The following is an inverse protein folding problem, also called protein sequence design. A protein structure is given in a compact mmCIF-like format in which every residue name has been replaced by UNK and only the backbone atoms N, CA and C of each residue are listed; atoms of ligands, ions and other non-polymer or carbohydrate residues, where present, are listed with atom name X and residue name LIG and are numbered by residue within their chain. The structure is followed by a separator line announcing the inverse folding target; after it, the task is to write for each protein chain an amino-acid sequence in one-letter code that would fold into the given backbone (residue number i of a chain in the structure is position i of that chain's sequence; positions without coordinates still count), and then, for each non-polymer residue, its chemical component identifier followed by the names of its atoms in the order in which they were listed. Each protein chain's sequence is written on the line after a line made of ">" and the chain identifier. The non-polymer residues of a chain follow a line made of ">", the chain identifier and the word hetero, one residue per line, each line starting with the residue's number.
data_IF_025727309106
#
_entry.id   IF_025727309106
#
_cell.length_a   1.000
_cell.length_b   1.000
_cell.length_c   1.000
_cell.angle_alpha   90.00
_cell.angle_beta   90.00
_cell.angle_gamma   90.00
#
_symmetry.space_group_name_H-M   'P 1'
#
loop_
_entity.id
_entity.type
_entity.pdbx_description
1 polymer ?
#
# COMPACT_ATOMS: atom_id res chain seq x y z
N UNK A 1 37.13 -23.61 -19.07
CA UNK A 1 35.52 -23.70 -19.85
C UNK A 1 35.66 -23.93 -21.32
N UNK A 2 34.11 -24.37 -21.58
CA UNK A 2 34.30 -24.59 -22.86
C UNK A 2 33.61 -23.05 -23.65
N UNK A 3 33.60 -22.73 -24.87
CA UNK A 3 32.99 -21.51 -25.74
C UNK A 3 31.66 -21.54 -25.27
N UNK A 4 31.01 -22.51 -25.94
CA UNK A 4 29.47 -22.45 -25.09
C UNK A 4 29.42 -21.85 -23.59
N UNK A 5 30.04 -22.35 -22.63
CA UNK A 5 29.48 -22.26 -21.29
C UNK A 5 30.15 -20.70 -21.34
N UNK A 6 30.75 -20.16 -21.97
CA UNK A 6 31.00 -18.64 -21.73
C UNK A 6 30.02 -17.45 -22.34
N UNK A 7 29.47 -18.60 -23.30
CA UNK A 7 28.54 -18.01 -24.15
C UNK A 7 27.35 -17.42 -23.18
N UNK A 8 26.85 -18.91 -22.74
CA UNK A 8 25.44 -18.92 -21.92
C UNK A 8 25.23 -18.15 -20.78
N UNK A 9 26.95 -17.97 -19.79
CA UNK A 9 27.41 -16.95 -18.73
C UNK A 9 27.23 -15.65 -19.49
N UNK A 10 27.26 -15.44 -20.45
CA UNK A 10 27.49 -14.11 -21.60
C UNK A 10 25.55 -13.93 -21.31
N UNK A 11 25.22 -14.48 -22.09
CA UNK A 11 23.38 -14.02 -21.89
C UNK A 11 22.65 -14.10 -20.92
N UNK A 12 23.03 -14.74 -19.88
CA UNK A 12 22.68 -15.16 -18.74
C UNK A 12 23.08 -13.63 -17.81
N UNK A 13 23.73 -12.76 -17.66
CA UNK A 13 24.61 -12.02 -17.49
C UNK A 13 23.70 -10.83 -17.96
N UNK A 14 23.32 -10.63 -19.23
CA UNK A 14 22.53 -9.77 -19.84
C UNK A 14 21.61 -9.60 -19.60
N UNK A 15 20.58 -10.95 -19.10
CA UNK A 15 19.09 -11.08 -19.32
C UNK A 15 18.92 -10.21 -17.59
N UNK A 16 19.95 -10.74 -16.66
CA UNK A 16 19.96 -10.02 -15.10
C UNK A 16 20.37 -8.63 -15.22
N UNK A 17 21.10 -8.32 -16.34
CA UNK A 17 20.96 -6.89 -16.06
C UNK A 17 19.83 -6.06 -16.78
N UNK A 18 19.24 -6.58 -17.83
CA UNK A 18 17.83 -5.81 -18.16
C UNK A 18 16.76 -5.96 -16.91
N UNK A 19 16.60 -7.28 -16.16
CA UNK A 19 15.70 -7.32 -15.14
C UNK A 19 16.02 -5.95 -13.96
N UNK A 20 16.84 -6.10 -13.60
CA UNK A 20 17.97 -4.79 -13.23
C UNK A 20 17.90 -3.78 -13.11
N UNK A 21 18.05 -3.33 -14.58
CA UNK A 21 17.29 -1.97 -15.18
C UNK A 21 15.81 -1.66 -15.00
N UNK A 22 14.92 -2.42 -15.55
CA UNK A 22 13.51 -2.61 -15.16
C UNK A 22 12.43 -2.48 -13.68
N UNK A 23 13.27 -3.52 -13.01
CA UNK A 23 13.36 -2.97 -11.30
C UNK A 23 14.01 -1.70 -11.13
N UNK A 24 15.17 -1.28 -11.31
CA UNK A 24 15.35 0.11 -11.32
C UNK A 24 14.43 1.26 -11.51
N UNK A 25 14.04 1.54 -12.65
CA UNK A 25 12.63 2.09 -13.04
C UNK A 25 11.38 1.80 -12.95
N UNK A 26 11.31 0.71 -12.15
CA UNK A 26 9.62 0.64 -11.53
C UNK A 26 9.86 1.09 -10.10
N UNK A 27 11.11 1.22 -9.24
CA UNK A 27 10.92 1.40 -8.35
C UNK A 27 9.86 2.36 -7.50
N UNK A 28 10.37 3.76 -8.58
CA UNK A 28 9.24 4.42 -8.06
C UNK A 28 8.35 5.17 -8.93
N UNK A 29 7.78 4.33 -9.83
CA UNK A 29 6.87 4.39 -10.67
C UNK A 29 5.41 4.09 -9.81
N UNK A 30 5.02 4.80 -9.43
CA UNK A 30 3.67 4.83 -8.21
C UNK A 30 2.63 4.49 -9.53
N UNK A 31 2.06 3.54 -9.79
CA UNK A 31 0.76 3.73 -10.73
C UNK A 31 -0.54 4.23 -10.14
N UNK A 32 -1.08 5.23 -9.85
CA UNK A 32 -2.42 5.90 -9.34
C UNK A 32 -3.11 5.54 -10.17
N UNK A 33 -3.88 4.64 -9.84
CA UNK A 33 -5.13 3.68 -10.15
C UNK A 33 -6.36 4.98 -9.30
N UNK A 34 -6.53 5.67 -10.97
CA UNK A 34 -7.10 7.16 -11.03
C UNK A 34 -8.86 6.38 -10.61
N UNK A 35 -8.94 5.70 -9.65
CA UNK A 35 -10.25 5.59 -9.07
C UNK A 35 -11.17 6.47 -10.16
N UNK A 36 -11.86 5.85 -11.15
CA UNK A 36 -12.57 6.33 -12.19
C UNK A 36 -14.62 6.40 -11.67
N UNK A 37 -15.03 6.59 -10.34
CA UNK A 37 -16.26 6.38 -9.87
C UNK A 37 -15.64 7.66 -8.63
N UNK A 38 -16.63 8.53 -8.33
CA UNK A 38 -16.90 9.27 -7.05
C UNK A 38 -16.97 7.60 -6.35
N UNK A 39 -16.41 8.49 -5.18
CA UNK A 39 -16.80 7.23 -3.98
C UNK A 39 -18.23 7.18 -3.45
N UNK A 40 -18.65 6.72 -4.06
CA UNK A 40 -20.07 6.52 -3.05
C UNK A 40 -20.02 5.53 -1.57
N UNK A 41 -18.63 6.08 -1.03
CA UNK A 41 -18.83 6.36 0.52
C UNK A 41 -19.50 7.19 1.21
N UNK A 42 -20.10 6.74 2.11
CA UNK A 42 -21.00 7.12 3.11
C UNK A 42 -20.27 7.84 3.59
N UNK A 43 -20.94 8.55 5.25
CA UNK A 43 -20.14 9.31 5.89
C UNK A 43 -20.01 8.18 7.32
N UNK A 44 -21.10 7.43 7.15
CA UNK A 44 -21.25 6.32 8.18
C UNK A 44 -19.87 4.77 8.54
N UNK A 45 -19.56 4.65 6.93
CA UNK A 45 -18.12 4.56 6.28
C UNK A 45 -16.79 5.17 6.96
N UNK A 46 -17.12 6.13 6.39
CA UNK A 46 -15.72 7.25 7.11
C UNK A 46 -15.57 7.46 8.47
N UNK A 47 -17.15 7.18 8.89
CA UNK A 47 -17.31 7.44 10.61
C UNK A 47 -16.27 6.30 11.08
N UNK A 48 -16.97 5.11 10.67
CA UNK A 48 -15.95 3.72 10.86
C UNK A 48 -14.88 3.49 11.10
N UNK A 49 -14.39 3.86 9.89
CA UNK A 49 -12.66 4.10 9.35
C UNK A 49 -12.23 4.80 10.52
N UNK A 50 -12.92 6.24 11.03
CA UNK A 50 -12.42 7.09 11.85
C UNK A 50 -12.06 6.06 13.04
N UNK A 51 -12.62 5.64 13.57
CA UNK A 51 -13.11 4.74 14.68
C UNK A 51 -11.96 4.27 14.92
N UNK A 52 -12.26 3.16 13.97
CA UNK A 52 -11.05 1.91 14.03
C UNK A 52 -9.39 2.66 13.87
N UNK A 53 -9.47 3.63 13.85
CA UNK A 53 -8.21 4.30 13.25
C UNK A 53 -7.89 4.82 15.21
N UNK A 54 -8.78 5.62 15.30
CA UNK A 54 -8.46 5.83 17.09
C UNK A 54 -8.67 4.74 17.99
N UNK A 55 -9.29 3.52 17.77
CA UNK A 55 -9.33 2.66 18.55
C UNK A 55 -7.62 1.97 18.12
N UNK A 56 -6.95 1.61 17.44
CA UNK A 56 -5.98 1.40 16.84
C UNK A 56 -4.50 2.54 17.71
N UNK A 57 -4.88 3.44 17.94
CA UNK A 57 -3.85 4.39 18.15
C UNK A 57 -3.82 4.63 20.36
N UNK A 58 -5.60 4.38 20.46
CA UNK A 58 -5.57 4.49 21.94
C UNK A 58 -5.68 3.35 22.87
N UNK A 59 -6.37 1.69 21.94
CA UNK A 59 -6.15 0.61 22.23
C UNK A 59 -5.62 -0.69 22.23
N UNK A 60 -4.26 0.25 20.95
CA UNK A 60 -3.13 -0.94 20.58
C UNK A 60 -2.78 -1.63 21.21
N UNK A 61 -2.66 -2.24 23.15
CA UNK A 61 -2.61 -3.26 23.42
C UNK A 61 -3.58 -4.30 23.33
N UNK A 62 -4.73 -3.66 23.39
CA UNK A 62 -6.02 -4.76 22.96
C UNK A 62 -6.41 -5.02 21.82
N UNK A 63 -6.12 -4.01 21.06
CA UNK A 63 -6.15 -4.24 19.65
C UNK A 63 -4.95 -5.29 18.92
N UNK A 64 -3.70 -5.48 19.38
CA UNK A 64 -2.95 -6.53 19.42
C UNK A 64 -3.28 -7.73 19.30
N UNK A 65 -4.40 -8.41 20.54
CA UNK A 65 -5.07 -9.62 20.25
C UNK A 65 -6.43 -9.39 19.73
N UNK A 66 -6.80 -8.23 18.96
CA UNK A 66 -7.63 -9.03 17.71
C UNK A 66 -7.06 -9.17 16.37
N UNK A 67 -5.80 -8.31 16.43
CA UNK A 67 -5.41 -8.17 15.15
C UNK A 67 -4.12 -9.66 14.81
N UNK A 68 -3.63 -10.40 16.23
CA UNK A 68 -3.21 -11.76 16.46
C UNK A 68 -1.98 -11.93 15.25
N UNK A 69 -1.34 -11.38 15.40
CA UNK A 69 0.07 -11.11 14.89
C UNK A 69 0.81 -10.39 13.74
N UNK A 70 -0.69 -9.52 13.24
CA UNK A 70 0.04 -8.10 12.62
C UNK A 70 1.00 -7.29 13.02
N UNK A 71 1.65 -6.74 12.48
CA UNK A 71 2.08 -5.74 12.75
C UNK A 71 1.12 -4.42 12.45
N UNK A 72 1.13 -3.83 14.07
CA UNK A 72 -0.10 -2.69 14.27
C UNK A 72 0.79 -1.39 13.12
N UNK A 73 2.33 -1.45 12.76
CA UNK A 73 2.39 -0.54 12.48
C UNK A 73 1.76 -0.58 10.61
N UNK A 74 2.00 -1.82 10.45
CA UNK A 74 1.26 -2.36 8.86
C UNK A 74 -0.35 -2.09 8.62
N UNK A 75 -0.81 -2.11 10.07
CA UNK A 75 -2.31 -2.20 10.13
C UNK A 75 -2.70 -0.47 9.92
N UNK A 76 -2.15 0.37 11.09
CA UNK A 76 -2.27 1.67 10.66
C UNK A 76 -1.76 2.49 8.83
N UNK A 77 -0.81 1.68 8.79
CA UNK A 77 -0.43 2.35 7.46
C UNK A 77 -1.35 1.63 6.37
N UNK A 78 -2.31 0.93 6.72
CA UNK A 78 -3.54 0.44 5.98
C UNK A 78 -4.75 0.91 6.11
N UNK A 79 -4.64 1.25 7.36
CA UNK A 79 -5.88 2.24 7.50
C UNK A 79 -6.49 3.73 6.96
N UNK A 80 -4.65 4.19 7.19
CA UNK A 80 -4.54 5.49 6.44
C UNK A 80 -4.79 5.57 4.77
N UNK A 81 -4.14 4.32 4.20
CA UNK A 81 -4.56 4.37 2.82
C UNK A 81 -5.92 3.82 2.25
N UNK A 82 -6.32 3.36 2.80
CA UNK A 82 -7.89 2.95 3.10
C UNK A 82 -8.99 4.81 3.52
N UNK A 83 -8.51 5.79 4.33
CA UNK A 83 -8.50 6.73 4.49
C UNK A 83 -8.39 7.64 3.34
N UNK A 84 -7.63 7.63 2.70
CA UNK A 84 -7.18 8.46 1.59
C UNK A 84 -7.99 7.86 0.16
N UNK A 85 -7.83 6.87 -0.25
CA UNK A 85 -8.37 5.91 -1.25
C UNK A 85 -10.11 6.37 -1.62
N UNK A 86 -10.53 6.54 -0.18
CA UNK A 86 -12.19 6.40 -0.01
C UNK A 86 -12.76 8.23 -0.17
N UNK A 87 -11.47 8.57 -0.15
CA UNK A 87 -11.39 10.33 0.03
C UNK A 87 -12.64 10.76 1.22
N UNK A 88 -12.11 10.24 2.41
CA UNK A 88 -12.93 10.58 3.59
C UNK A 88 -12.65 12.00 4.08
N UNK A 89 -11.20 12.20 3.92
CA UNK A 89 -10.82 13.48 4.42
C UNK A 89 -11.48 14.75 3.48
N UNK A 90 -11.46 14.78 2.24
CA UNK A 90 -12.83 15.57 1.73
C UNK A 90 -13.76 15.84 1.63
N UNK A 91 -14.29 14.76 2.58
CA UNK A 91 -16.00 13.76 2.96
C UNK A 91 -16.10 14.73 4.12
N UNK A 92 -15.55 15.21 4.81
CA UNK A 92 -15.63 14.85 6.52
C UNK A 92 -15.27 17.01 6.42
N UNK A 93 -14.33 17.34 5.62
CA UNK A 93 -14.44 18.55 5.81
C UNK A 93 -15.57 19.59 4.90
N UNK A 94 -15.87 18.81 3.97
CA UNK A 94 -17.23 19.61 3.47
C UNK A 94 -18.47 19.41 4.25
N UNK A 95 -18.53 18.43 5.65
CA UNK A 95 -19.70 18.99 6.71
C UNK A 95 -19.54 19.46 7.71
N UNK A 96 -17.99 20.35 7.73
CA UNK A 96 -17.75 20.98 9.06
C UNK A 96 -17.68 19.93 10.14
N UNK A 97 -16.93 18.91 10.27
CA UNK A 97 -16.12 18.39 11.49
C UNK A 97 -14.71 18.56 11.22
#
# INVERSE_FOLDING_TARGET
>A
MKPAEVAIIGVLGLLLWSEWQDWRLNQNDSIELAYKGAPTISLWQCGQLKQKMMDLTEHSAEVQFQFRGQDLVEVNRYLEREWQQQGCEPLLTQQGY
#
